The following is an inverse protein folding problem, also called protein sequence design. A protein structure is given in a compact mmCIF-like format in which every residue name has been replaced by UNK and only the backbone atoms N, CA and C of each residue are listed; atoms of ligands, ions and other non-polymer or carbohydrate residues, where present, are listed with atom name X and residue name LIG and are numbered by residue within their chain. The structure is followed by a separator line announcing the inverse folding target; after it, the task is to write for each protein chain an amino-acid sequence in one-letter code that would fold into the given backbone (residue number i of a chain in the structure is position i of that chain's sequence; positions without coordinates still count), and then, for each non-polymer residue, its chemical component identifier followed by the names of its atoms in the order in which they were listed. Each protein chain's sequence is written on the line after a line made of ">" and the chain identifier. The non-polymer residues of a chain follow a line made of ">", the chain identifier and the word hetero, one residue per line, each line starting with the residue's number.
data_IF_107013297269
#
_entry.id   IF_107013297269
#
_cell.length_a   1.000
_cell.length_b   1.000
_cell.length_c   1.000
_cell.angle_alpha   90.00
_cell.angle_beta   90.00
_cell.angle_gamma   90.00
#
_symmetry.space_group_name_H-M   'P 1'
#
loop_
_entity.id
_entity.type
_entity.pdbx_description
1 polymer ?
#
# COMPACT_ATOMS: atom_id res chain seq x y z
N UNK A 1 29.34 -2.58 -26.14
CA UNK A 1 29.26 -3.86 -25.98
C UNK A 1 28.20 -3.71 -25.40
N UNK A 2 28.09 -3.61 -23.77
CA UNK A 2 27.29 -3.74 -23.10
C UNK A 2 25.91 -2.97 -23.35
N UNK A 3 26.17 -1.61 -23.70
CA UNK A 3 24.66 -1.01 -23.82
C UNK A 3 23.85 -1.73 -25.00
N UNK A 4 24.59 -1.93 -26.12
CA UNK A 4 23.83 -2.95 -27.21
C UNK A 4 23.06 -4.43 -26.63
N UNK A 5 23.77 -4.53 -25.49
CA UNK A 5 23.05 -5.91 -25.03
C UNK A 5 21.89 -5.24 -24.20
N UNK A 6 21.94 -3.87 -23.51
CA UNK A 6 21.29 -4.11 -22.56
C UNK A 6 19.67 -3.22 -23.33
N UNK A 7 19.92 -2.52 -24.43
CA UNK A 7 19.17 -2.60 -25.52
C UNK A 7 18.32 -3.55 -26.05
N UNK A 8 19.32 -4.43 -26.58
CA UNK A 8 18.73 -5.76 -27.62
C UNK A 8 18.13 -6.26 -26.02
N UNK A 9 18.61 -6.43 -24.80
CA UNK A 9 17.58 -6.64 -23.63
C UNK A 9 16.22 -5.96 -23.46
N UNK A 10 16.24 -4.98 -23.25
CA UNK A 10 15.32 -4.22 -22.97
C UNK A 10 14.33 -4.28 -23.84
N UNK A 11 14.78 -4.70 -25.50
CA UNK A 11 13.33 -4.56 -26.60
C UNK A 11 13.07 -5.63 -26.25
N UNK A 12 13.70 -6.98 -25.73
CA UNK A 12 12.63 -8.33 -25.87
C UNK A 12 12.16 -8.53 -24.56
N UNK A 13 12.74 -7.67 -23.04
CA UNK A 13 11.73 -7.84 -22.33
C UNK A 13 10.28 -6.93 -22.19
N UNK A 14 10.46 -6.24 -22.99
CA UNK A 14 9.27 -4.47 -23.49
C UNK A 14 8.50 -5.40 -24.48
N UNK A 15 8.72 -6.37 -25.47
CA UNK A 15 8.10 -7.11 -26.45
C UNK A 15 6.37 -7.64 -25.63
N UNK A 16 5.47 -7.50 -26.44
CA UNK A 16 4.08 -7.93 -26.29
C UNK A 16 4.09 -9.54 -26.39
N UNK A 17 3.93 -10.26 -24.92
CA UNK A 17 3.76 -11.79 -25.66
C UNK A 17 2.55 -12.29 -25.38
N UNK A 18 1.83 -12.61 -26.57
CA UNK A 18 0.54 -13.38 -26.25
C UNK A 18 -0.16 -13.94 -25.72
N UNK A 19 0.91 -14.91 -24.96
CA UNK A 19 0.92 -15.46 -23.51
C UNK A 19 0.73 -14.53 -22.37
N UNK A 20 0.77 -13.37 -22.08
CA UNK A 20 0.76 -12.68 -21.22
C UNK A 20 -0.56 -11.96 -21.48
N UNK A 21 -1.01 -12.34 -22.31
CA UNK A 21 -2.79 -11.18 -22.40
C UNK A 21 -3.26 -10.78 -21.60
N UNK A 22 -3.57 -12.26 -20.92
CA UNK A 22 -4.65 -12.07 -19.65
C UNK A 22 -3.97 -11.35 -18.03
N UNK A 23 -2.88 -11.38 -18.39
CA UNK A 23 -2.26 -10.66 -17.23
C UNK A 23 -1.86 -9.05 -17.22
N UNK A 24 -1.72 -8.80 -18.70
CA UNK A 24 -1.88 -7.34 -19.64
C UNK A 24 -3.68 -7.19 -19.00
N UNK A 25 -4.25 -7.69 -19.59
CA UNK A 25 -5.93 -7.09 -19.16
C UNK A 25 -6.41 -6.90 -17.86
N UNK A 26 -5.95 -7.79 -16.70
CA UNK A 26 -5.51 -7.50 -14.87
C UNK A 26 -5.11 -6.51 -14.67
N UNK A 27 -3.60 -5.92 -15.32
CA UNK A 27 -3.24 -5.01 -15.11
C UNK A 27 -3.89 -3.33 -15.92
N UNK A 28 -3.94 -3.49 -17.27
CA UNK A 28 -5.14 -2.34 -17.88
C UNK A 28 -6.05 -2.63 -16.74
N UNK A 29 -7.23 -3.11 -16.47
CA UNK A 29 -8.27 -3.26 -15.71
C UNK A 29 -8.01 -2.45 -14.35
N UNK A 30 -6.81 -2.50 -13.46
CA UNK A 30 -6.59 -2.12 -12.58
C UNK A 30 -6.23 -0.63 -12.68
N UNK A 31 -5.28 -0.45 -13.88
CA UNK A 31 -5.32 0.69 -13.72
C UNK A 31 -6.23 2.34 -14.51
N UNK A 32 -7.33 1.41 -15.00
CA UNK A 32 -8.40 2.06 -15.45
C UNK A 32 -9.49 2.15 -13.80
N UNK A 33 -9.64 1.01 -13.38
CA UNK A 33 -9.95 1.49 -12.40
C UNK A 33 -9.25 2.35 -10.95
N UNK A 34 -8.26 2.50 -10.81
CA UNK A 34 -7.44 3.26 -10.05
C UNK A 34 -7.55 4.70 -10.87
N UNK A 35 -7.50 5.01 -12.15
CA UNK A 35 -7.48 6.29 -12.65
C UNK A 35 -8.81 6.66 -12.45
N UNK A 36 -9.90 5.99 -12.76
CA UNK A 36 -11.18 6.66 -12.78
C UNK A 36 -12.04 6.77 -11.37
N UNK A 37 -11.56 6.12 -10.20
CA UNK A 37 -11.91 6.08 -8.76
C UNK A 37 -11.34 6.92 -8.08
N UNK A 38 -10.35 7.39 -8.79
CA UNK A 38 -9.34 8.73 -7.71
C UNK A 38 -9.48 9.14 -7.06
N UNK A 39 -10.17 9.07 -5.26
CA UNK A 39 -10.11 9.62 -4.78
C UNK A 39 -9.27 10.94 -4.62
N UNK A 40 -10.28 12.27 -4.74
CA UNK A 40 -9.24 13.45 -4.39
C UNK A 40 -9.10 13.90 -2.89
N UNK A 41 -8.46 14.24 -2.43
CA UNK A 41 -8.75 14.76 -1.20
C UNK A 41 -9.61 15.65 -0.45
N UNK A 42 -9.46 16.74 -1.51
CA UNK A 42 -10.99 18.09 -1.21
C UNK A 42 -12.36 17.16 -1.46
N UNK A 43 -12.48 16.12 -2.01
CA UNK A 43 -13.48 15.27 -1.97
C UNK A 43 -14.07 14.82 -0.68
N UNK A 44 -13.28 14.76 0.09
CA UNK A 44 -13.32 13.82 1.49
C UNK A 44 -14.28 14.92 2.16
N UNK A 45 -14.80 14.20 3.39
CA UNK A 45 -15.84 14.94 4.54
C UNK A 45 -14.43 15.34 5.81
N UNK A 46 -14.84 16.80 5.76
CA UNK A 46 -14.26 17.36 6.48
C UNK A 46 -13.95 16.78 8.09
N UNK A 47 -15.09 15.72 8.97
CA UNK A 47 -14.81 15.13 9.67
C UNK A 47 -13.64 13.89 9.60
N UNK A 48 -13.92 13.19 8.87
CA UNK A 48 -13.21 12.42 8.43
C UNK A 48 -11.52 12.64 8.16
N UNK A 49 -11.39 13.84 7.78
CA UNK A 49 -9.95 14.37 7.70
C UNK A 49 -9.66 14.93 8.74
N UNK A 50 -10.26 15.58 9.84
CA UNK A 50 -10.13 16.05 11.29
C UNK A 50 -9.98 14.81 11.80
N UNK A 51 -10.59 13.78 11.90
CA UNK A 51 -10.58 12.59 12.58
C UNK A 51 -9.21 11.91 12.00
N UNK A 52 -8.64 11.76 10.70
CA UNK A 52 -7.37 11.03 10.37
C UNK A 52 -6.12 12.00 10.43
N UNK A 53 -6.39 13.17 10.25
CA UNK A 53 -5.31 14.11 11.12
C UNK A 53 -4.88 14.03 12.53
N UNK A 54 -6.09 13.99 13.11
CA UNK A 54 -5.85 14.08 14.49
C UNK A 54 -5.28 12.73 14.82
N UNK A 55 -5.63 11.17 14.12
CA UNK A 55 -4.67 10.13 14.50
C UNK A 55 -3.59 10.21 14.05
N UNK A 56 -2.93 11.07 12.98
CA UNK A 56 -1.33 10.76 12.50
C UNK A 56 -0.94 11.68 13.59
N UNK A 57 -1.49 12.78 13.76
CA UNK A 57 -0.76 13.50 15.30
C UNK A 57 -0.62 13.08 16.40
N UNK A 58 -1.47 12.14 17.06
CA UNK A 58 -1.44 11.32 18.16
C UNK A 58 0.15 10.22 17.67
N UNK A 59 -0.53 9.62 16.73
CA UNK A 59 0.76 8.74 16.41
C UNK A 59 2.34 9.35 16.01
N UNK A 60 2.64 10.50 15.07
CA UNK A 60 3.19 11.22 15.62
C UNK A 60 4.13 11.38 17.25
N UNK A 61 3.18 11.93 18.18
CA UNK A 61 3.43 12.28 19.37
C UNK A 61 3.80 10.97 20.29
N UNK A 62 3.05 9.70 20.29
CA UNK A 62 3.11 8.41 20.51
C UNK A 62 5.03 8.42 19.55
N UNK A 63 5.75 8.22 18.39
CA UNK A 63 6.85 7.48 18.02
C UNK A 63 7.62 8.91 18.90
N UNK A 64 7.71 10.50 19.05
CA UNK A 64 8.77 10.78 19.74
C UNK A 64 8.46 10.63 21.19
N UNK A 65 7.66 9.76 21.63
CA UNK A 65 7.64 9.76 23.05
C UNK A 65 8.24 8.25 23.30
N UNK A 66 8.06 7.43 22.31
CA UNK A 66 9.08 6.24 22.22
C UNK A 66 9.93 6.40 22.15
N UNK A 67 10.80 7.25 21.36
CA UNK A 67 12.02 7.44 20.88
C UNK A 67 12.65 8.53 21.92
N UNK A 68 12.15 9.49 22.82
CA UNK A 68 12.72 10.18 23.84
C UNK A 68 12.82 9.68 24.82
N UNK A 69 11.49 8.90 25.47
CA UNK A 69 10.96 8.45 26.75
C UNK A 69 11.17 6.68 27.13
N UNK A 70 12.05 6.63 26.50
CA UNK A 70 12.17 5.01 26.03
C UNK A 70 12.18 4.67 27.61
N UNK A 71 12.87 4.95 28.46
CA UNK A 71 13.23 4.90 30.03
C UNK A 71 12.37 4.82 30.64
N UNK A 72 11.28 5.72 30.32
CA UNK A 72 9.90 6.02 31.26
C UNK A 72 8.88 4.36 30.76
N UNK A 73 8.68 3.81 29.52
CA UNK A 73 7.89 3.53 28.82
C UNK A 73 8.40 1.99 28.82
N UNK A 74 9.55 1.60 28.77
CA UNK A 74 10.06 0.21 29.14
C UNK A 74 10.76 0.42 30.32
N UNK A 75 10.88 -0.86 31.30
CA UNK A 75 11.74 -1.17 32.34
C UNK A 75 13.13 -1.53 31.64
N UNK A 76 13.97 -1.34 32.35
CA UNK A 76 15.43 -1.93 31.95
C UNK A 76 16.12 -3.38 32.20
N UNK A 77 15.99 -3.81 31.16
CA UNK A 77 16.32 -5.60 31.49
C UNK A 77 17.95 -5.61 30.62
N UNK A 78 18.59 -6.17 31.73
CA UNK A 78 19.87 -6.88 31.26
C UNK A 78 19.98 -8.13 30.77
N UNK A 79 20.96 -8.34 29.86
CA UNK A 79 20.57 -9.82 29.35
C UNK A 79 21.34 -10.89 30.66
N UNK A 80 21.82 -10.54 31.58
CA UNK A 80 22.32 -10.86 32.67
C UNK A 80 21.75 -11.27 33.60
N UNK A 81 20.03 -10.86 33.63
CA UNK A 81 19.11 -10.77 34.83
C UNK A 81 18.46 -11.76 34.99
N UNK A 82 18.39 -12.31 35.72
CA UNK A 82 17.83 -13.92 36.06
C UNK A 82 16.20 -13.91 35.20
N UNK A 83 16.09 -14.77 34.36
CA UNK A 83 14.30 -14.82 33.74
C UNK A 83 13.08 -15.53 34.83
N UNK A 84 13.83 -15.50 35.95
CA UNK A 84 13.18 -15.81 37.57
C UNK A 84 12.18 -14.40 37.66
N UNK A 85 12.87 -13.39 37.77
CA UNK A 85 12.51 -12.13 38.09
C UNK A 85 11.62 -11.47 37.42
N UNK A 86 11.20 -12.09 35.86
CA UNK A 86 9.88 -11.61 35.31
C UNK A 86 8.61 -12.01 35.41
N UNK A 87 8.23 -11.94 36.48
CA UNK A 87 6.73 -12.44 37.33
C UNK A 87 6.10 -11.93 36.46
N UNK A 88 5.81 -11.38 35.50
CA UNK A 88 4.69 -10.50 34.56
C UNK A 88 4.97 -9.80 33.40
N UNK A 89 4.37 -9.63 31.94
CA UNK A 89 4.73 -9.04 31.53
C UNK A 89 4.50 -7.49 31.29
N UNK A 90 3.62 -7.09 32.24
CA UNK A 90 2.84 -5.61 32.61
C UNK A 90 3.07 -5.10 34.24
N UNK A 91 3.63 -4.41 34.25
CA UNK A 91 3.66 -3.92 35.62
C UNK A 91 5.17 -3.27 35.84
N UNK A 92 5.16 -3.20 37.45
CA UNK A 92 6.70 -2.53 37.72
C UNK A 92 7.67 -3.10 37.73
N UNK A 93 7.78 -4.48 37.46
CA UNK A 93 8.53 -5.64 37.33
C UNK A 93 8.35 -6.09 35.92
N UNK A 94 7.61 -5.37 35.09
CA UNK A 94 7.20 -6.04 33.75
C UNK A 94 8.25 -5.02 32.78
N UNK A 95 8.15 -5.87 31.50
CA UNK A 95 8.92 -5.59 30.16
C UNK A 95 8.39 -3.99 29.75
N UNK A 96 6.80 -4.10 30.35
CA UNK A 96 6.21 -2.38 29.76
C UNK A 96 5.51 -1.86 31.01
N UNK A 97 5.73 -0.64 31.15
CA UNK A 97 5.32 0.05 32.03
C UNK A 97 3.87 0.30 32.25
N UNK A 98 3.41 1.02 33.33
CA UNK A 98 1.91 1.11 32.89
C UNK A 98 1.61 1.97 31.64
N UNK A 99 2.40 3.25 31.68
CA UNK A 99 2.83 4.36 30.99
C UNK A 99 2.91 4.15 29.70
N UNK A 100 4.17 3.10 29.00
CA UNK A 100 3.48 2.00 28.15
C UNK A 100 2.61 1.61 27.38
N UNK A 101 1.80 1.03 28.19
CA UNK A 101 1.02 0.57 27.75
C UNK A 101 -0.06 1.52 27.14
N UNK A 102 -0.27 2.58 28.05
CA UNK A 102 -1.32 3.82 27.95
C UNK A 102 -1.26 4.48 26.31
N UNK A 103 0.62 4.56 26.28
CA UNK A 103 1.57 5.09 25.26
C UNK A 103 0.57 3.77 23.56
N UNK A 104 0.47 2.92 24.15
CA UNK A 104 0.49 1.86 23.11
C UNK A 104 -0.85 2.13 22.82
N UNK A 105 -1.97 1.84 23.47
CA UNK A 105 -3.44 2.07 23.51
C UNK A 105 -3.72 3.31 22.82
N UNK A 106 -3.09 4.19 23.33
CA UNK A 106 -3.38 5.53 22.29
C UNK A 106 -3.10 5.49 20.97
N UNK A 107 -1.73 4.66 20.79
CA UNK A 107 -1.43 4.56 19.04
C UNK A 107 -2.55 3.68 18.54
N UNK A 108 -3.17 2.82 19.27
CA UNK A 108 -4.03 1.65 18.52
C UNK A 108 -5.54 2.37 18.69
N UNK A 109 -5.40 2.96 19.21
CA UNK A 109 -6.88 4.35 19.20
C UNK A 109 -6.86 5.56 18.05
N UNK A 110 -5.59 5.96 17.92
CA UNK A 110 -5.14 6.43 16.91
C UNK A 110 -5.52 6.15 15.52
N UNK A 111 -4.99 4.50 15.20
CA UNK A 111 -5.29 3.83 14.07
C UNK A 111 -6.87 3.76 13.79
N UNK A 112 -7.49 3.70 14.39
CA UNK A 112 -9.16 3.81 14.24
C UNK A 112 -9.28 4.88 13.24
N UNK A 113 -8.55 5.86 13.20
CA UNK A 113 -8.86 7.01 12.24
C UNK A 113 -8.15 6.90 10.70
N UNK A 114 -7.01 6.18 10.73
CA UNK A 114 -6.92 5.66 9.39
C UNK A 114 -7.74 4.35 8.88
N UNK A 115 -8.07 3.92 9.81
CA UNK A 115 -9.28 2.59 9.14
C UNK A 115 -10.76 3.13 9.23
N UNK A 116 -11.01 4.42 9.65
CA UNK A 116 -12.34 4.92 9.06
C UNK A 116 -11.94 5.74 7.87
N UNK A 117 -11.05 6.18 8.13
CA UNK A 117 -10.87 6.88 6.55
C UNK A 117 -10.76 5.52 5.26
N UNK A 118 -10.16 4.33 5.22
CA UNK A 118 -10.19 3.23 4.36
C UNK A 118 -11.50 2.81 4.47
N UNK A 119 -12.37 3.08 5.31
CA UNK A 119 -13.73 2.14 5.05
C UNK A 119 -14.39 3.33 4.27
N UNK A 120 -14.44 4.65 4.46
CA UNK A 120 -15.10 5.22 3.95
C UNK A 120 -14.37 5.42 1.87
N UNK A 121 -13.17 5.66 1.74
CA UNK A 121 -12.78 5.22 0.54
C UNK A 121 -13.97 4.23 0.09
N UNK A 122 -13.33 2.78 0.44
CA UNK A 122 -13.71 1.38 0.16
C UNK A 122 -15.72 1.74 -0.14
N UNK A 123 -16.68 2.48 0.50
CA UNK A 123 -17.78 2.56 0.79
C UNK A 123 -18.01 3.44 -0.32
N UNK A 124 -17.26 4.79 -0.80
CA UNK A 124 -17.38 6.08 -1.68
C UNK A 124 -17.17 5.27 -2.90
N UNK A 125 -16.30 4.41 -3.28
CA UNK A 125 -16.11 4.17 -4.31
C UNK A 125 -16.99 2.76 -4.81
N UNK A 126 -16.98 2.07 -3.62
CA UNK A 126 -18.18 0.87 -3.95
C UNK A 126 -18.97 0.69 -5.27
N UNK A 127 -20.04 1.93 -5.10
CA UNK A 127 -20.84 1.64 -6.76
C UNK A 127 -20.38 2.17 -7.82
N UNK A 128 -19.45 3.22 -7.74
CA UNK A 128 -18.79 3.90 -9.22
C UNK A 128 -17.70 2.29 -9.69
N UNK A 129 -16.86 1.42 -8.48
CA UNK A 129 -16.51 0.29 -8.87
C UNK A 129 -17.61 -0.39 -9.99
N UNK A 130 -18.01 -0.87 -8.96
CA UNK A 130 -19.59 -2.16 -9.31
C UNK A 130 -19.34 -1.57 -11.52
N UNK A 131 -19.94 -0.04 -11.33
CA UNK A 131 -20.19 -0.03 -12.69
C UNK A 131 -19.32 -0.30 -13.74
N UNK A 132 -18.04 0.31 -13.46
CA UNK A 132 -16.58 0.90 -14.36
C UNK A 132 -16.26 -1.26 -14.23
N UNK A 133 -16.49 -1.94 -13.18
CA UNK A 133 -16.15 -3.32 -14.01
C UNK A 133 -17.17 -3.90 -14.90
N UNK A 134 -18.41 -4.29 -14.65
CA UNK A 134 -19.33 -4.28 -16.12
C UNK A 134 -19.28 -3.50 -17.19
N UNK A 135 -18.43 -2.25 -17.48
CA UNK A 135 -18.26 -1.59 -18.58
C UNK A 135 -17.07 -2.46 -19.16
N UNK A 136 -15.51 -2.77 -18.35
CA UNK A 136 -14.65 -3.04 -18.56
C UNK A 136 -15.15 -4.51 -19.04
N UNK A 137 -15.75 -5.18 -18.32
CA UNK A 137 -16.02 -6.71 -18.54
C UNK A 137 -16.81 -6.44 -20.29
N UNK A 138 -17.22 -6.05 -20.68
CA UNK A 138 -17.77 -5.65 -22.27
C UNK A 138 -16.74 -5.35 -22.90
N UNK A 139 -15.92 -4.63 -22.86
CA UNK A 139 -14.65 -4.57 -23.42
C UNK A 139 -13.29 -5.29 -23.48
N UNK A 140 -13.58 -6.32 -22.61
CA UNK A 140 -12.70 -7.18 -22.45
C UNK A 140 -12.18 -7.78 -24.05
N UNK A 141 -12.63 -8.45 -24.35
CA UNK A 141 -12.82 -9.17 -25.76
C UNK A 141 -12.11 -8.59 -27.11
N UNK A 142 -12.69 -6.89 -26.72
CA UNK A 142 -11.93 -6.18 -28.08
C UNK A 142 -10.91 -5.33 -27.78
N UNK A 143 -10.73 -5.23 -26.04
CA UNK A 143 -9.08 -5.41 -26.04
C UNK A 143 -8.67 -5.84 -26.16
N UNK A 144 -8.33 -7.55 -25.95
CA UNK A 144 -8.05 -8.45 -26.28
C UNK A 144 -7.47 -8.44 -27.55
N UNK A 145 -8.27 -8.51 -28.77
CA UNK A 145 -8.08 -8.65 -29.75
C UNK A 145 -6.94 -7.41 -30.64
N UNK A 146 -7.73 -6.20 -30.00
CA UNK A 146 -6.40 -4.96 -30.26
C UNK A 146 -4.71 -5.52 -29.87
N UNK A 147 -4.71 -5.99 -28.75
CA UNK A 147 -4.01 -6.10 -27.85
C UNK A 147 -3.25 -7.41 -28.92
N UNK A 148 -3.70 -8.16 -29.39
CA UNK A 148 -3.27 -9.28 -30.18
C UNK A 148 -3.22 -8.82 -31.67
N UNK A 149 -3.98 -8.28 -32.07
CA UNK A 149 -3.27 -7.37 -33.10
C UNK A 149 -2.10 -6.70 -32.93
N UNK A 150 -2.19 -5.53 -31.84
CA UNK A 150 -0.55 -5.04 -32.27
C UNK A 150 0.83 -5.74 -31.61
N UNK A 151 0.18 -6.63 -30.92
CA UNK A 151 1.44 -8.16 -30.22
C UNK A 151 1.83 -8.29 -32.21
N UNK A 152 1.23 -8.78 -32.57
CA UNK A 152 1.15 -9.29 -34.53
C UNK A 152 2.25 -8.35 -35.08
N UNK A 153 1.38 -6.86 -34.82
CA UNK A 153 2.06 -5.93 -35.62
C UNK A 153 3.65 -5.55 -35.13
N UNK A 154 3.88 -5.82 -34.23
CA UNK A 154 5.10 -5.75 -33.14
C UNK A 154 6.49 -5.63 -34.06
N UNK A 155 7.31 -4.55 -34.81
CA UNK A 155 8.18 -4.85 -35.45
C UNK A 155 8.83 -5.72 -34.70
N UNK A 156 9.98 -6.51 -35.44
CA UNK A 156 11.37 -7.23 -35.36
C UNK A 156 12.27 -6.08 -35.23
N UNK A 157 12.70 -5.18 -34.43
CA UNK A 157 13.49 -4.43 -34.49
C UNK A 157 14.56 -5.21 -34.78
N UNK A 158 15.43 -4.92 -35.86
CA UNK A 158 16.35 -4.96 -36.49
C UNK A 158 17.79 -4.38 -35.63
N UNK A 159 18.42 -5.58 -34.80
CA UNK A 159 19.39 -5.55 -34.18
C UNK A 159 20.29 -4.18 -34.92
N UNK A 160 20.27 -4.10 -36.44
CA UNK A 160 21.55 -3.51 -36.98
C UNK A 160 21.05 -2.00 -38.00
N UNK A 161 19.53 -2.07 -37.56
CA UNK A 161 19.64 -0.89 -38.17
C UNK A 161 19.33 0.95 -37.66
N UNK A 162 20.42 1.40 -37.43
CA UNK A 162 20.42 2.66 -37.73
C UNK A 162 22.28 2.85 -36.98
#
# INVERSE_FOLDING_TARGET
>A
AIQNQLESNFAELTRPLPENIDLEWLDFRAGEINRALRVSWPGVPRGIHALYAGGCVVQIMCGHGLYWGHQYLFNSFEVSDPIEQLESFLGPTGIITVLGVAVLCAYGVALLGAVAFRIWVRVSTRRGRARLLVELDRQEAQWKEDWLAKARSWPAEDPRGS
#
